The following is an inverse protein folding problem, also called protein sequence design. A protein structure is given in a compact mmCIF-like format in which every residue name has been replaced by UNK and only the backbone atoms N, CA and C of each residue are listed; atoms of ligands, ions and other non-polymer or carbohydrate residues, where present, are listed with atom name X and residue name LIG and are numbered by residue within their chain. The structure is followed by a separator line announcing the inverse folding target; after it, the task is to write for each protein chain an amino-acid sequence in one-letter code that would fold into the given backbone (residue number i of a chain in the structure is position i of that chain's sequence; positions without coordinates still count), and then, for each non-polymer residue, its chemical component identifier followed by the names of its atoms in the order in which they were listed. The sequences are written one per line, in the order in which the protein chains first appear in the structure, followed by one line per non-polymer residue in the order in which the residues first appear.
data_IF_393151072805
#
_entry.id   IF_393151072805
#
_cell.length_a   1.000
_cell.length_b   1.000
_cell.length_c   1.000
_cell.angle_alpha   90.00
_cell.angle_beta   90.00
_cell.angle_gamma   90.00
#
_symmetry.space_group_name_H-M   'P 1'
#
loop_
_entity.id
_entity.type
_entity.pdbx_description
1 polymer ?
#
# COMPACT_ATOMS: atom_id res chain seq x y z
N UNK A 1 11.67 -29.19 -11.87
CA UNK A 1 12.47 -28.09 -12.49
C UNK A 1 12.06 -26.88 -11.64
N UNK A 2 13.46 -26.42 -10.72
CA UNK A 2 13.92 -25.42 -10.12
C UNK A 2 13.61 -24.26 -10.96
N UNK A 3 12.70 -23.27 -10.87
CA UNK A 3 12.57 -21.67 -11.24
C UNK A 3 14.27 -21.06 -11.58
N UNK A 4 14.41 -20.46 -12.64
CA UNK A 4 15.55 -20.06 -12.69
C UNK A 4 15.99 -18.55 -11.41
N UNK A 5 17.19 -18.35 -10.77
CA UNK A 5 17.45 -18.11 -9.95
C UNK A 5 16.65 -16.55 -9.68
N UNK A 6 16.46 -16.31 -11.01
CA UNK A 6 16.16 -14.54 -10.83
C UNK A 6 14.35 -14.17 -11.20
N UNK A 7 13.77 -15.72 -11.45
CA UNK A 7 12.09 -15.84 -11.12
C UNK A 7 11.62 -15.40 -10.00
N UNK A 8 10.77 -15.02 -9.57
CA UNK A 8 9.49 -14.80 -8.40
C UNK A 8 9.09 -16.77 -8.51
N UNK A 9 9.22 -16.95 -7.48
CA UNK A 9 8.44 -17.93 -7.32
C UNK A 9 7.62 -17.90 -5.54
N UNK A 10 6.04 -18.45 -5.47
CA UNK A 10 5.83 -18.20 -4.37
C UNK A 10 6.41 -18.84 -2.77
N UNK A 11 7.39 -19.59 -2.61
CA UNK A 11 8.29 -20.02 -1.89
C UNK A 11 9.48 -19.37 -1.43
N UNK A 12 9.69 -18.30 -2.36
CA UNK A 12 9.98 -16.83 -1.87
C UNK A 12 9.71 -15.54 -0.63
N UNK A 13 7.96 -15.64 -0.64
CA UNK A 13 7.59 -15.03 0.07
C UNK A 13 7.96 -15.06 1.31
N UNK A 14 7.82 -16.21 1.85
CA UNK A 14 8.44 -16.47 3.60
C UNK A 14 9.64 -15.37 3.60
N UNK A 15 10.35 -15.47 2.85
CA UNK A 15 11.79 -15.39 3.26
C UNK A 15 11.84 -13.79 2.51
N UNK A 16 11.06 -13.09 1.59
CA UNK A 16 10.95 -11.96 1.25
C UNK A 16 10.15 -10.99 2.65
N UNK A 17 8.73 -11.10 2.61
CA UNK A 17 8.04 -10.58 3.01
C UNK A 17 8.16 -9.81 4.88
N UNK A 18 8.91 -10.85 5.43
CA UNK A 18 9.83 -10.23 6.76
C UNK A 18 10.67 -8.80 6.55
N UNK A 19 11.88 -8.84 4.80
CA UNK A 19 12.60 -7.92 4.89
C UNK A 19 11.91 -6.60 4.30
N UNK A 20 10.69 -6.96 3.78
CA UNK A 20 10.44 -5.94 3.19
C UNK A 20 9.34 -5.11 4.46
N UNK A 21 8.68 -5.85 5.00
CA UNK A 21 8.07 -5.14 6.28
C UNK A 21 9.32 -4.23 7.49
N UNK A 22 10.52 -5.04 7.18
CA UNK A 22 11.61 -4.05 8.15
C UNK A 22 11.71 -2.89 7.28
N UNK A 23 11.79 -3.10 6.35
CA UNK A 23 12.32 -1.53 5.08
C UNK A 23 11.02 -0.70 5.11
N UNK A 24 10.02 -0.92 4.90
CA UNK A 24 8.92 -0.30 5.15
C UNK A 24 8.74 0.34 6.55
N UNK A 25 8.94 0.21 7.94
CA UNK A 25 9.17 0.18 9.14
C UNK A 25 10.61 1.25 9.03
N UNK A 26 11.52 0.91 8.65
CA UNK A 26 12.47 2.12 8.55
C UNK A 26 12.11 3.16 8.05
N UNK A 27 11.57 3.03 6.62
CA UNK A 27 11.12 4.27 5.82
C UNK A 27 10.31 5.24 6.55
N UNK A 28 9.22 4.71 7.57
CA UNK A 28 7.97 5.38 8.23
C UNK A 28 9.10 5.69 9.52
N UNK A 29 9.77 5.38 10.04
CA UNK A 29 10.09 6.19 10.61
C UNK A 29 10.93 7.49 10.13
N UNK A 30 11.66 7.78 9.50
CA UNK A 30 12.43 8.58 8.74
C UNK A 30 10.97 9.94 8.27
N UNK A 31 10.08 9.13 7.68
CA UNK A 31 8.92 9.80 7.68
C UNK A 31 8.56 10.90 8.96
N UNK A 32 8.31 9.82 9.89
CA UNK A 32 7.66 10.15 11.18
C UNK A 32 9.09 11.47 11.62
N UNK A 33 10.10 11.14 11.68
CA UNK A 33 11.06 12.61 12.29
C UNK A 33 10.87 13.62 11.17
N UNK A 34 10.89 13.58 9.98
CA UNK A 34 10.14 15.00 9.15
C UNK A 34 8.72 15.52 9.62
N UNK A 35 8.03 14.76 9.52
CA UNK A 35 6.41 14.64 10.07
C UNK A 35 6.44 15.57 11.70
N UNK A 36 7.02 15.24 12.33
CA UNK A 36 7.64 15.60 14.22
C UNK A 36 8.25 17.12 13.74
N UNK A 37 8.98 17.80 12.89
CA UNK A 37 9.46 18.50 12.57
C UNK A 37 8.56 19.94 11.50
N UNK A 38 9.07 21.06 11.74
CA UNK A 38 8.74 22.33 10.36
C UNK A 38 9.36 21.93 9.26
N UNK A 39 8.91 21.43 8.41
CA UNK A 39 8.78 20.74 7.06
C UNK A 39 8.36 21.66 5.90
N UNK A 40 9.22 22.18 4.72
CA UNK A 40 8.65 22.49 3.41
C UNK A 40 8.22 21.70 2.55
N UNK A 41 7.24 21.64 2.12
CA UNK A 41 6.70 21.87 1.02
C UNK A 41 6.96 22.65 -0.32
N UNK A 42 7.16 21.67 -1.28
CA UNK A 42 7.88 21.72 -2.57
C UNK A 42 6.76 21.08 -3.53
N UNK A 43 6.21 21.64 -5.03
CA UNK A 43 5.21 21.28 -5.81
C UNK A 43 6.30 20.09 -7.03
N UNK A 44 5.96 19.15 -7.03
CA UNK A 44 5.94 18.56 -8.74
C UNK A 44 5.99 19.55 -9.94
N UNK A 45 6.26 18.80 -10.76
CA UNK A 45 6.41 19.38 -12.32
C UNK A 45 4.58 19.20 -12.31
N UNK A 46 3.47 18.17 -12.07
CA UNK A 46 1.86 17.85 -12.18
C UNK A 46 1.51 19.10 -11.06
N UNK A 47 2.58 19.73 -10.46
CA UNK A 47 1.54 20.35 -9.07
C UNK A 47 0.88 19.26 -7.94
N UNK A 48 1.73 18.22 -7.84
CA UNK A 48 1.61 17.35 -6.41
C UNK A 48 2.67 17.72 -5.64
N UNK A 49 2.10 18.07 -4.20
CA UNK A 49 3.07 17.99 -3.46
C UNK A 49 4.17 17.52 -2.84
N UNK A 50 4.98 17.33 -2.82
CA UNK A 50 6.68 16.56 -2.40
C UNK A 50 7.34 17.17 -1.18
N UNK A 51 7.90 16.32 -0.43
CA UNK A 51 8.26 16.98 1.05
C UNK A 51 9.78 15.97 0.93
N UNK A 52 10.93 16.70 1.74
CA UNK A 52 11.91 15.63 2.34
C UNK A 52 11.66 14.40 2.73
N UNK A 53 10.19 14.16 3.01
CA UNK A 53 10.11 12.91 3.93
C UNK A 53 9.84 11.94 2.38
N UNK A 54 9.57 11.77 1.19
CA UNK A 54 9.22 11.27 0.62
C UNK A 54 10.60 11.05 -0.17
N UNK A 55 11.44 12.31 -0.15
CA UNK A 55 12.61 11.71 -0.92
C UNK A 55 13.50 10.84 -0.16
N UNK A 56 13.79 10.89 1.39
CA UNK A 56 14.75 10.18 2.05
C UNK A 56 14.07 8.73 2.21
N UNK A 57 12.78 8.58 2.24
CA UNK A 57 11.76 7.61 2.19
C UNK A 57 12.34 6.44 0.86
N UNK A 58 12.32 7.00 -0.53
CA UNK A 58 12.85 6.64 -1.47
C UNK A 58 14.45 5.94 -1.42
N UNK A 59 15.08 7.50 -1.19
CA UNK A 59 16.61 6.93 -1.29
C UNK A 59 17.20 5.91 -0.21
N UNK A 60 16.40 5.50 0.99
CA UNK A 60 16.07 4.46 1.60
C UNK A 60 15.86 2.86 1.05
N UNK A 61 14.82 3.09 0.30
CA UNK A 61 14.14 1.90 0.31
C UNK A 61 14.42 1.31 -1.39
N UNK A 62 15.13 1.92 -2.20
CA UNK A 62 15.53 1.84 -3.40
C UNK A 62 16.62 0.98 -3.41
N UNK A 63 17.91 1.20 -2.92
CA UNK A 63 18.97 0.42 -2.97
C UNK A 63 18.83 -0.47 -2.06
N UNK A 64 18.10 -0.89 -0.77
CA UNK A 64 17.82 -1.72 -0.72
C UNK A 64 17.07 -3.11 -0.97
N UNK A 65 16.21 -2.29 -1.78
CA UNK A 65 14.98 -3.27 -2.71
C UNK A 65 16.38 -4.07 -3.89
N UNK A 66 17.65 -3.23 -4.16
CA UNK A 66 18.13 -3.41 -5.35
C UNK A 66 19.09 -4.51 -4.82
N UNK A 67 20.00 -3.99 -3.37
CA UNK A 67 20.34 -5.56 -2.55
C UNK A 67 20.20 -6.61 -2.51
N UNK A 68 19.04 -6.68 -2.01
CA UNK A 68 17.71 -7.76 -1.79
C UNK A 68 17.44 -8.67 -2.98
N UNK A 69 17.53 -8.07 -3.75
CA UNK A 69 17.28 -8.57 -5.29
C UNK A 69 18.08 -7.50 -7.03
N UNK A 70 18.88 -7.95 -7.06
CA UNK A 70 19.83 -6.77 -7.42
C UNK A 70 19.15 -6.87 -9.56
N UNK A 71 18.56 -7.99 -9.73
CA UNK A 71 17.93 -8.14 -11.46
C UNK A 71 16.52 -7.30 -11.26
N UNK A 72 15.60 -7.47 -10.55
CA UNK A 72 14.49 -6.85 -10.16
C UNK A 72 14.49 -5.00 -10.15
N UNK A 73 13.91 -4.79 -10.85
CA UNK A 73 14.16 -3.25 -10.83
C UNK A 73 13.31 -2.72 -10.20
N UNK A 74 13.59 -1.43 -9.51
CA UNK A 74 12.57 -0.57 -8.98
C UNK A 74 11.89 0.28 -9.70
N UNK A 75 10.42 0.23 -9.43
CA UNK A 75 9.99 1.78 -10.07
C UNK A 75 9.13 2.26 -8.66
N UNK A 76 9.87 3.43 -8.84
CA UNK A 76 9.49 4.55 -7.60
C UNK A 76 9.04 5.75 -7.89
N UNK A 77 7.92 6.07 -7.06
CA UNK A 77 7.35 7.26 -7.58
C UNK A 77 7.93 8.60 -8.12
N UNK A 78 9.09 9.04 -6.69
CA UNK A 78 9.85 9.84 -7.23
C UNK A 78 10.90 9.99 -8.11
N UNK A 79 11.27 8.85 -8.50
CA UNK A 79 12.07 8.40 -9.35
C UNK A 79 11.55 8.66 -10.96
N UNK A 80 10.30 8.53 -10.94
CA UNK A 80 9.18 8.01 -12.24
C UNK A 80 9.06 9.44 -12.24
N UNK A 81 8.14 10.44 -10.97
CA UNK A 81 8.06 11.77 -11.56
C UNK A 81 9.64 12.75 -12.05
N UNK A 82 10.25 12.50 -12.18
CA UNK A 82 12.16 12.80 -12.92
C UNK A 82 12.19 12.13 -14.02
N UNK A 83 11.26 11.14 -14.69
CA UNK A 83 11.61 10.39 -15.55
C UNK A 83 12.77 9.72 -15.89
N UNK A 84 13.16 9.28 -14.50
CA UNK A 84 13.96 8.48 -14.31
C UNK A 84 13.80 6.90 -13.48
N UNK A 85 12.15 6.62 -13.86
CA UNK A 85 12.02 5.27 -13.42
C UNK A 85 12.58 4.34 -14.64
N UNK A 86 13.07 3.27 -14.30
CA UNK A 86 12.98 2.07 -15.34
C UNK A 86 11.97 1.50 -16.12
N UNK A 87 11.92 1.06 -17.00
CA UNK A 87 11.65 -0.38 -17.77
C UNK A 87 10.93 -1.10 -17.08
N UNK A 88 9.18 -1.68 -16.68
CA UNK A 88 8.61 -2.75 -16.03
C UNK A 88 8.86 -3.98 -16.58
N UNK A 89 9.79 -4.72 -16.04
CA UNK A 89 10.15 -6.39 -16.54
C UNK A 89 9.11 -7.01 -16.18
N UNK A 90 9.55 -8.41 -15.86
CA UNK A 90 8.62 -9.45 -15.87
C UNK A 90 8.19 -9.42 -14.25
N UNK A 91 9.44 -9.45 -13.60
CA UNK A 91 9.31 -9.17 -12.01
C UNK A 91 9.95 -7.83 -11.87
N UNK A 92 9.25 -7.05 -11.10
CA UNK A 92 10.28 -5.28 -10.63
C UNK A 92 9.35 -5.34 -9.42
N UNK A 93 9.71 -4.38 -8.29
CA UNK A 93 9.14 -3.66 -7.77
C UNK A 93 8.68 -2.53 -7.74
N UNK A 94 7.27 -1.66 -7.38
CA UNK A 94 6.64 -0.86 -7.27
C UNK A 94 6.41 -0.19 -5.64
N UNK A 95 7.25 1.11 -5.39
CA UNK A 95 6.95 1.89 -4.62
C UNK A 95 6.41 3.30 -4.38
N UNK A 96 5.83 3.44 -3.39
CA UNK A 96 5.20 4.82 -3.33
C UNK A 96 5.76 4.86 -1.89
N UNK A 97 6.41 5.93 -1.41
CA UNK A 97 7.33 6.02 -0.51
C UNK A 97 6.96 6.65 0.68
N UNK A 98 5.64 7.46 0.55
CA UNK A 98 4.67 8.21 1.12
C UNK A 98 3.30 8.82 0.02
N UNK A 99 2.64 7.21 -0.08
CA UNK A 99 1.27 7.58 -0.43
C UNK A 99 0.45 8.63 0.68
N UNK A 100 -0.19 9.65 -0.58
CA UNK A 100 -1.06 11.09 0.69
C UNK A 100 -0.25 11.85 1.48
N UNK A 101 0.53 12.45 0.02
CA UNK A 101 1.32 13.44 0.50
C UNK A 101 0.56 14.65 0.96
N UNK A 102 -0.68 14.96 0.37
CA UNK A 102 -1.73 15.84 0.75
C UNK A 102 -2.44 15.55 2.01
N UNK A 103 -2.10 14.65 2.89
CA UNK A 103 -2.82 14.05 4.20
C UNK A 103 -1.52 14.25 5.50
N UNK A 104 -0.52 13.76 4.43
CA UNK A 104 0.64 14.16 5.37
C UNK A 104 1.12 15.55 5.04
N UNK A 105 0.92 17.00 4.56
CA UNK A 105 1.09 18.39 4.65
C UNK A 105 -0.31 18.72 5.85
N UNK A 106 -1.37 18.11 5.66
CA UNK A 106 -2.56 18.43 6.18
C UNK A 106 -2.20 17.77 8.00
N UNK A 107 -1.35 17.25 7.98
CA UNK A 107 -1.20 16.66 9.30
C UNK A 107 -2.66 15.72 9.66
N UNK A 108 -3.08 14.60 8.98
CA UNK A 108 -4.14 14.07 9.54
C UNK A 108 -3.65 12.60 9.71
N UNK A 109 -2.45 11.93 9.41
CA UNK A 109 -1.92 10.61 9.70
C UNK A 109 -2.22 9.56 8.87
N UNK A 110 -2.81 10.19 8.01
CA UNK A 110 -3.65 9.28 7.14
C UNK A 110 -2.99 8.17 5.70
N UNK A 111 -1.29 8.97 5.95
CA UNK A 111 -0.55 8.28 4.78
C UNK A 111 0.31 7.73 5.18
N UNK A 112 0.81 6.36 4.26
CA UNK A 112 1.28 5.21 4.28
C UNK A 112 2.28 4.96 3.08
N UNK A 113 3.26 4.22 3.88
CA UNK A 113 4.45 3.70 3.01
C UNK A 113 3.97 2.29 2.25
N UNK A 114 4.49 2.27 1.10
CA UNK A 114 3.90 1.35 -0.08
C UNK A 114 4.55 0.52 -0.97
N UNK A 115 4.98 -0.75 -0.45
CA UNK A 115 6.06 -1.25 -1.10
C UNK A 115 5.24 -2.56 -2.36
N UNK A 116 5.60 -3.25 -3.10
CA UNK A 116 5.36 -4.24 -3.63
C UNK A 116 5.51 -4.88 -4.60
N UNK A 117 6.00 -6.25 -5.01
CA UNK A 117 6.25 -7.08 -5.72
C UNK A 117 5.42 -6.98 -6.93
N UNK A 118 5.42 -7.32 -7.91
CA UNK A 118 4.68 -7.42 -9.43
C UNK A 118 5.33 -8.90 -9.95
N UNK A 119 4.82 -9.29 -10.21
CA UNK A 119 4.80 -11.00 -11.36
C UNK A 119 4.11 -11.13 -12.52
N UNK A 120 4.72 -11.30 -13.15
CA UNK A 120 3.76 -11.37 -14.81
C UNK A 120 2.18 -10.39 -14.68
N UNK A 121 2.74 -9.35 -14.13
CA UNK A 121 1.61 -7.90 -14.01
C UNK A 121 0.43 -8.45 -13.08
N UNK A 122 1.14 -8.65 -12.42
CA UNK A 122 0.03 -9.53 -10.96
C UNK A 122 1.18 -8.87 -9.87
N UNK A 123 0.31 -8.37 -8.68
CA UNK A 123 1.17 -7.68 -7.31
C UNK A 123 1.21 -8.96 -6.60
N UNK A 124 2.28 -9.81 -6.18
CA UNK A 124 2.30 -11.13 -5.51
C UNK A 124 2.95 -10.89 -4.32
N UNK A 125 3.27 -10.05 -3.78
CA UNK A 125 3.35 -9.77 -2.46
C UNK A 125 3.54 -7.91 -1.95
N UNK A 126 2.92 -7.76 -1.05
CA UNK A 126 2.98 -6.29 -0.72
C UNK A 126 2.72 -6.08 0.24
N UNK A 127 3.47 -4.28 1.25
CA UNK A 127 3.20 -4.41 2.92
C UNK A 127 3.01 -2.77 2.28
N UNK A 128 1.71 -2.35 3.37
CA UNK A 128 1.18 -1.45 3.47
C UNK A 128 1.45 -0.85 5.33
N UNK A 129 2.28 0.48 5.48
CA UNK A 129 2.13 0.90 6.68
C UNK A 129 1.69 2.20 6.69
N UNK A 130 0.79 2.23 7.78
CA UNK A 130 0.83 3.96 8.07
C UNK A 130 1.60 4.02 9.16
N UNK A 131 2.51 5.35 9.21
CA UNK A 131 3.13 5.48 9.99
C UNK A 131 2.81 5.99 11.61
N UNK A 132 1.99 7.04 11.61
CA UNK A 132 1.30 7.58 12.20
C UNK A 132 0.41 6.85 13.47
N UNK A 133 0.04 5.70 13.00
CA UNK A 133 -0.44 4.46 13.60
C UNK A 133 -0.13 3.06 13.95
N UNK A 134 0.68 3.30 13.29
CA UNK A 134 1.64 1.93 13.46
C UNK A 134 0.81 0.70 12.59
N UNK A 135 -0.22 1.05 12.39
CA UNK A 135 -0.84 -0.31 11.42
C UNK A 135 -0.07 -0.61 10.45
N UNK A 136 0.02 -1.68 9.93
CA UNK A 136 1.08 -2.71 9.08
C UNK A 136 0.07 -4.13 8.50
N UNK A 137 0.05 -3.63 7.66
CA UNK A 137 -0.51 -4.54 6.71
C UNK A 137 0.00 -5.22 5.22
N UNK A 138 0.39 -6.65 5.51
CA UNK A 138 1.13 -7.33 4.72
C UNK A 138 0.65 -8.50 4.01
N UNK A 139 0.91 -8.74 3.15
CA UNK A 139 0.67 -10.40 2.27
C UNK A 139 1.33 -10.61 1.28
N UNK A 140 0.99 -11.89 0.71
CA UNK A 140 1.66 -12.65 -0.22
C UNK A 140 1.45 -13.31 -0.68
N UNK A 141 1.33 -13.83 -1.99
CA UNK A 141 0.64 -14.88 -2.59
C UNK A 141 0.63 -16.55 -1.87
N UNK A 142 -0.47 -17.24 -2.25
CA UNK A 142 -0.04 -18.16 -1.38
C UNK A 142 0.32 -18.61 0.11
N UNK A 143 0.71 -17.32 0.64
CA UNK A 143 0.58 -17.58 2.34
C UNK A 143 -0.26 -16.98 2.61
N UNK A 144 -0.95 -16.29 2.38
CA UNK A 144 -2.34 -15.05 3.31
C UNK A 144 -1.95 -14.14 3.28
N UNK A 145 -2.89 -12.96 3.89
CA UNK A 145 -2.09 -11.74 4.57
C UNK A 145 -2.80 -11.40 6.19
N UNK A 146 -2.11 -10.52 6.60
CA UNK A 146 -1.64 -10.28 8.29
C UNK A 146 -1.54 -8.66 8.39
N UNK A 147 -2.11 -8.16 8.97
CA UNK A 147 -1.83 -7.11 10.31
C UNK A 147 -1.19 -7.27 11.48
N UNK A 148 -0.22 -6.12 11.14
CA UNK A 148 0.57 -6.20 12.91
C UNK A 148 0.82 -4.92 12.91
N UNK A 149 0.70 -4.37 14.26
CA UNK A 149 1.56 -3.24 14.86
C UNK A 149 2.92 -2.89 14.53
N UNK A 150 3.38 -2.32 13.80
CA UNK A 150 4.42 -1.85 13.99
C UNK A 150 5.41 -1.21 15.22
N UNK A 151 4.40 -0.47 15.82
CA UNK A 151 4.92 0.18 17.04
C UNK A 151 3.62 0.50 17.70
N UNK A 152 3.77 0.75 19.24
CA UNK A 152 2.65 1.00 20.10
C UNK A 152 1.95 2.60 19.46
N UNK A 153 1.01 2.87 19.46
CA UNK A 153 -0.38 3.64 18.90
C UNK A 153 0.65 4.75 20.13
N UNK A 154 0.90 6.12 19.08
CA UNK A 154 0.97 7.30 19.83
C UNK A 154 2.92 7.33 20.20
N UNK A 155 3.41 6.25 19.52
CA UNK A 155 5.00 5.92 20.21
C UNK A 155 5.62 7.26 19.20
N UNK A 156 5.44 7.30 18.40
CA UNK A 156 5.83 8.76 17.56
C UNK A 156 6.07 10.38 18.56
N UNK A 157 4.98 10.07 18.95
CA UNK A 157 4.89 11.83 19.83
C UNK A 157 5.65 11.83 20.89
N UNK A 158 6.15 10.34 21.31
CA UNK A 158 7.01 10.36 22.51
C UNK A 158 8.84 9.73 22.46
N UNK A 159 8.79 9.70 20.96
CA UNK A 159 9.92 9.46 20.80
C UNK A 159 10.15 8.01 21.30
N UNK A 160 9.33 6.95 21.39
CA UNK A 160 9.22 5.80 21.96
C UNK A 160 9.65 4.76 20.51
N UNK A 161 9.49 5.17 19.36
CA UNK A 161 10.08 4.42 17.99
C UNK A 161 11.26 4.33 17.42
N UNK A 162 11.87 5.30 18.05
CA UNK A 162 13.28 5.71 18.21
C UNK A 162 14.37 4.66 18.41
N UNK A 163 13.61 3.23 19.25
CA UNK A 163 14.63 2.51 19.53
C UNK A 163 15.44 1.29 18.60
N UNK A 164 16.76 1.15 18.99
CA UNK A 164 17.57 0.51 17.94
C UNK A 164 17.53 0.58 16.34
N UNK A 165 18.11 1.37 16.11
CA UNK A 165 19.42 1.50 15.00
C UNK A 165 20.77 0.25 15.08
N UNK A 166 19.89 -0.46 14.06
CA UNK A 166 21.52 -1.60 13.98
C UNK A 166 22.50 -0.90 13.23
N UNK A 167 23.41 -1.54 13.15
CA UNK A 167 24.63 -0.83 12.33
C UNK A 167 25.06 -1.34 10.44
N UNK A 168 23.73 -1.72 10.16
CA UNK A 168 23.17 -1.86 8.79
C UNK A 168 21.91 -1.26 8.33
N UNK A 169 21.61 -0.04 9.19
CA UNK A 169 20.88 1.24 9.10
C UNK A 169 19.34 0.35 9.46
N UNK A 170 19.03 -0.66 9.02
CA UNK A 170 18.07 -1.55 8.68
C UNK A 170 17.84 -2.15 10.52
N UNK A 171 17.16 -0.71 11.29
CA UNK A 171 16.95 -1.67 13.07
C UNK A 171 16.73 -2.98 14.10
N UNK A 172 17.48 -3.56 13.98
CA UNK A 172 17.20 -4.65 15.05
C UNK A 172 15.73 -5.23 15.17
N UNK A 173 14.84 -5.62 15.31
CA UNK A 173 13.44 -5.85 15.46
C UNK A 173 13.51 -5.67 16.97
N UNK A 174 12.60 -4.40 17.11
CA UNK A 174 12.35 -4.01 18.62
C UNK A 174 11.31 -5.19 18.93
N UNK A 175 11.61 -5.72 19.79
CA UNK A 175 11.15 -7.01 20.29
C UNK A 175 10.01 -6.79 21.48
N UNK A 176 10.05 -5.48 21.95
CA UNK A 176 9.38 -4.55 22.94
C UNK A 176 7.59 -4.00 22.45
N UNK A 177 7.83 -3.80 20.97
CA UNK A 177 6.92 -2.98 20.36
C UNK A 177 5.72 -3.37 19.45
N UNK A 178 6.32 -4.69 18.64
CA UNK A 178 5.53 -5.52 17.41
C UNK A 178 4.34 -6.11 18.18
N UNK A 179 2.97 -5.78 18.11
CA UNK A 179 1.46 -5.91 18.48
C UNK A 179 1.54 -8.16 17.48
N UNK A 180 1.06 -8.23 17.87
CA UNK A 180 0.65 -10.03 18.00
C UNK A 180 -0.12 -10.05 16.06
N UNK A 181 0.60 -10.61 15.19
CA UNK A 181 0.39 -10.86 13.74
C UNK A 181 -0.68 -11.47 13.82
N UNK A 182 -2.02 -10.60 13.55
CA UNK A 182 -3.37 -10.71 12.71
C UNK A 182 -3.81 -11.42 11.40
N UNK A 183 -3.67 -12.24 11.52
CA UNK A 183 -4.27 -13.35 10.03
C UNK A 183 -5.48 -12.36 9.55
N UNK A 184 -5.48 -11.20 8.40
CA UNK A 184 -6.42 -11.29 6.98
C UNK A 184 -7.29 -12.05 6.34
N UNK A 185 -8.64 -11.58 6.65
CA UNK A 185 -9.38 -12.21 5.88
C UNK A 185 -10.37 -11.30 5.18
N UNK A 186 -10.76 -11.15 4.56
CA UNK A 186 -12.43 -10.33 3.94
C UNK A 186 -13.35 -11.12 4.64
N UNK A 187 -14.34 -10.19 4.80
CA UNK A 187 -15.60 -10.76 5.86
C UNK A 187 -16.53 -10.75 4.29
N UNK A 188 -17.70 -11.77 4.75
CA UNK A 188 -19.27 -11.90 4.16
C UNK A 188 -19.49 -10.85 4.31
N UNK A 189 -20.48 -10.17 3.05
CA UNK A 189 -20.91 -8.57 3.31
C UNK A 189 -22.56 -9.07 4.53
N UNK A 190 -22.43 -8.11 5.28
CA UNK A 190 -23.25 -8.51 6.51
C UNK A 190 -24.70 -7.90 5.60
N UNK A 191 -25.75 -8.98 6.35
CA UNK A 191 -27.07 -8.92 6.40
C UNK A 191 -27.43 -7.12 6.07
N UNK A 192 -27.47 -6.27 6.91
CA UNK A 192 -27.19 -4.64 6.99
C UNK A 192 -27.04 -4.14 6.18
N UNK A 193 -26.11 -4.80 4.70
CA UNK A 193 -25.40 -4.12 3.58
C UNK A 193 -24.12 -3.83 3.43
N UNK A 194 -23.35 -2.96 2.31
CA UNK A 194 -22.22 -3.03 1.93
C UNK A 194 -21.96 -2.08 3.46
N UNK A 195 -20.60 -1.52 4.36
CA UNK A 195 -19.68 -0.27 4.08
C UNK A 195 -18.72 -0.40 3.37
N UNK A 196 -18.85 1.11 2.36
CA UNK A 196 -18.43 1.55 1.28
C UNK A 196 -16.94 2.46 1.87
N UNK A 197 -15.96 2.63 1.40
CA UNK A 197 -14.83 2.51 1.88
C UNK A 197 -14.97 4.17 0.56
N UNK A 198 -14.76 5.23 0.75
CA UNK A 198 -14.61 6.49 0.32
C UNK A 198 -13.14 6.95 0.33
N UNK A 199 -12.39 7.69 -0.40
CA UNK A 199 -11.45 8.22 -0.61
C UNK A 199 -11.94 10.01 0.17
N UNK A 200 -10.77 10.35 0.93
CA UNK A 200 -10.99 11.48 1.37
C UNK A 200 -10.56 12.94 0.82
N UNK A 201 -9.82 12.62 -0.28
CA UNK A 201 -9.24 13.91 -1.21
C UNK A 201 -9.45 14.01 -2.50
N UNK A 202 -10.15 12.70 -3.09
CA UNK A 202 -10.22 12.63 -4.35
C UNK A 202 -11.70 11.81 -4.02
N UNK A 203 -12.47 11.75 -3.87
CA UNK A 203 -13.92 11.06 -4.11
C UNK A 203 -14.79 11.45 -5.23
N UNK A 204 -15.00 11.22 -6.51
CA UNK A 204 -16.21 11.23 -7.71
C UNK A 204 -17.12 10.94 -6.83
N UNK A 205 -18.17 11.38 -6.14
CA UNK A 205 -19.45 10.92 -5.33
C UNK A 205 -20.64 10.30 -6.47
N UNK A 206 -20.46 11.31 -7.78
CA UNK A 206 -21.41 11.10 -8.43
C UNK A 206 -21.32 9.79 -9.37
N UNK A 207 -19.94 9.19 -9.65
CA UNK A 207 -19.28 7.97 -10.06
C UNK A 207 -19.79 6.97 -9.43
N UNK A 208 -19.45 7.20 -7.80
CA UNK A 208 -19.47 6.44 -7.14
C UNK A 208 -20.95 5.80 -6.76
N UNK A 209 -22.24 6.89 -6.64
CA UNK A 209 -23.50 6.71 -6.67
C UNK A 209 -24.28 5.81 -7.94
N UNK A 210 -23.31 6.41 -9.03
CA UNK A 210 -23.70 5.57 -10.23
C UNK A 210 -23.21 4.14 -10.53
N UNK A 211 -22.41 4.00 -9.77
CA UNK A 211 -21.37 2.59 -9.51
C UNK A 211 -22.34 2.01 -8.79
N UNK A 212 -22.93 2.49 -7.29
CA UNK A 212 -23.61 1.70 -6.32
C UNK A 212 -25.08 1.48 -7.11
N UNK A 213 -25.69 2.12 -8.00
CA UNK A 213 -27.45 1.97 -8.41
C UNK A 213 -27.33 1.15 -9.74
N UNK A 214 -25.73 1.27 -10.26
CA UNK A 214 -25.84 0.36 -11.98
C UNK A 214 -24.89 -1.32 -11.15
N UNK A 215 -23.68 -1.24 -11.13
CA UNK A 215 -23.16 -2.66 -10.88
C UNK A 215 -23.58 -3.31 -9.83
N UNK A 216 -23.95 -2.81 -8.26
CA UNK A 216 -24.56 -3.08 -7.40
C UNK A 216 -25.86 -2.93 -6.99
N UNK A 217 -26.41 -2.98 -8.02
CA UNK A 217 -28.08 -2.93 -8.09
C UNK A 217 -28.60 -3.98 -6.98
N UNK A 218 -29.05 -3.35 -6.07
CA UNK A 218 -30.22 -4.36 -5.31
C UNK A 218 -29.14 -4.78 -4.00
N UNK A 219 -28.03 -4.66 -3.57
CA UNK A 219 -27.44 -4.38 -2.40
C UNK A 219 -27.66 -2.79 -1.40
N UNK A 220 -27.57 -2.82 -0.10
CA UNK A 220 -28.40 -1.83 0.33
C UNK A 220 -26.71 -2.08 0.58
N UNK A 221 -26.30 -0.45 1.24
CA UNK A 221 -25.45 0.94 1.69
C UNK A 221 -25.54 0.60 3.33
N UNK A 222 -25.31 0.06 3.56
CA UNK A 222 -25.36 0.36 5.51
C UNK A 222 -24.39 1.32 5.87
N UNK A 223 -23.41 1.24 5.57
CA UNK A 223 -22.05 2.60 6.07
C UNK A 223 -21.26 2.36 5.27
N UNK A 224 -20.49 3.93 5.35
CA UNK A 224 -20.14 4.95 4.59
C UNK A 224 -18.24 4.93 5.37
N UNK A 225 -17.22 4.63 5.33
CA UNK A 225 -15.86 5.04 6.19
C UNK A 225 -15.04 5.84 4.89
N UNK A 226 -14.74 7.19 5.23
CA UNK A 226 -13.59 8.04 4.30
C UNK A 226 -11.98 7.72 4.94
N UNK A 227 -11.64 7.46 4.56
CA UNK A 227 -10.32 6.97 4.35
C UNK A 227 -9.29 7.79 3.73
N UNK A 228 -7.74 8.06 3.79
CA UNK A 228 -6.92 8.51 2.99
C UNK A 228 -6.49 7.11 2.18
N UNK A 229 -5.19 7.82 1.25
CA UNK A 229 -4.08 6.72 0.70
C UNK A 229 -4.66 5.41 0.50
N UNK A 230 -3.49 4.42 0.65
CA UNK A 230 -3.71 2.24 0.41
C UNK A 230 -4.31 2.27 1.62
N UNK A 231 -4.87 2.66 2.89
CA UNK A 231 -5.49 2.41 3.77
C UNK A 231 -6.65 1.74 3.92
N UNK A 232 -7.24 2.13 2.54
CA UNK A 232 -8.35 1.46 2.25
C UNK A 232 -8.47 -0.19 1.65
N UNK A 233 -7.64 -0.51 0.89
CA UNK A 233 -6.61 -1.85 1.06
C UNK A 233 -6.98 -2.48 2.04
N UNK A 234 -6.53 -2.02 3.19
CA UNK A 234 -6.01 -2.95 4.49
C UNK A 234 -7.14 -2.60 5.08
N UNK A 235 -8.26 -1.69 5.30
CA UNK A 235 -9.64 -2.01 5.92
C UNK A 235 -10.71 -2.83 5.00
N UNK A 236 -10.60 -3.45 3.66
CA UNK A 236 -11.34 -4.32 2.88
C UNK A 236 -10.52 -5.93 3.50
N UNK A 237 -9.34 -5.72 3.53
CA UNK A 237 -8.66 -7.05 3.75
C UNK A 237 -8.51 -7.37 5.14
N UNK A 238 -9.10 -6.46 6.07
CA UNK A 238 -9.42 -6.98 7.38
C UNK A 238 -10.72 -7.17 7.46
N UNK A 239 -11.62 -6.91 6.68
CA UNK A 239 -12.74 -7.24 6.84
C UNK A 239 -14.02 -6.07 7.41
N UNK A 240 -13.22 -4.50 7.55
CA UNK A 240 -13.66 -3.23 8.21
C UNK A 240 -14.37 -2.64 6.90
N UNK A 241 -14.28 -2.83 6.19
CA UNK A 241 -15.11 -2.51 4.67
C UNK A 241 -15.34 -3.45 3.55
N UNK A 242 -16.26 -3.20 2.33
CA UNK A 242 -16.44 -4.52 1.42
C UNK A 242 -15.95 -3.79 0.25
N UNK A 243 -16.30 -2.62 -0.05
CA UNK A 243 -16.13 -2.33 -1.50
C UNK A 243 -15.21 -0.89 -1.24
N UNK A 244 -14.45 -0.61 -2.23
CA UNK A 244 -14.01 0.68 -2.65
C UNK A 244 -13.61 0.91 -3.92
N UNK A 245 -14.32 1.92 -4.66
CA UNK A 245 -14.45 1.72 -6.33
C UNK A 245 -13.59 3.06 -6.53
N UNK A 246 -12.93 3.18 -7.48
CA UNK A 246 -11.52 4.98 -7.47
C UNK A 246 -12.13 4.97 -9.10
N UNK A 247 -12.88 6.08 -8.86
CA UNK A 247 -13.21 7.19 -10.68
C UNK A 247 -11.79 8.13 -10.47
N UNK A 248 -10.79 8.50 -9.59
CA UNK A 248 -10.04 9.56 -9.96
C UNK A 248 -8.87 8.91 -10.27
N UNK A 249 -7.35 10.07 -11.00
CA UNK A 249 -6.16 9.19 -10.95
C UNK A 249 -5.63 8.83 -10.11
N UNK A 250 -5.16 7.43 -10.24
CA UNK A 250 -4.28 6.56 -9.61
C UNK A 250 -3.06 6.46 -10.27
N UNK A 251 -1.82 5.88 -9.66
CA UNK A 251 -0.39 5.07 -10.16
C UNK A 251 -0.52 3.88 -9.94
N UNK A 252 0.51 2.83 -10.46
CA UNK A 252 0.16 1.72 -10.10
C UNK A 252 1.08 1.48 -8.66
N UNK A 253 1.77 2.50 -8.36
CA UNK A 253 2.87 2.33 -6.67
C UNK A 253 1.72 2.86 -5.50
N UNK A 254 0.45 3.69 -6.35
CA UNK A 254 -0.33 3.90 -4.69
C UNK A 254 -1.43 2.68 -4.66
N UNK A 255 -1.85 1.55 -6.05
CA UNK A 255 -2.11 0.33 -5.65
C UNK A 255 -2.39 -0.85 -5.55
N UNK A 256 -0.80 -1.05 -6.40
CA UNK A 256 -0.16 -2.45 -5.94
C UNK A 256 0.32 -3.08 -4.88
N UNK A 257 0.41 -2.59 -3.83
CA UNK A 257 0.60 -3.16 -2.03
C UNK A 257 -0.37 -3.45 -1.90
N UNK A 258 -1.57 -2.71 -1.65
CA UNK A 258 -2.78 -2.86 -1.48
C UNK A 258 -3.50 -4.10 -1.92
N UNK A 259 -3.67 -3.83 -3.19
CA UNK A 259 -3.87 -4.87 -4.35
C UNK A 259 -3.32 -6.43 -3.88
N UNK A 260 -2.10 -6.32 -3.67
CA UNK A 260 -1.26 -8.12 -3.40
C UNK A 260 -1.92 -8.57 -1.66
N UNK A 261 -1.95 -7.82 -0.56
CA UNK A 261 -2.51 -7.50 0.95
C UNK A 261 -4.18 -8.23 0.44
N UNK A 262 -4.89 -6.70 -0.49
CA UNK A 262 -6.37 -7.88 0.04
C UNK A 262 -6.68 -9.01 -1.16
N UNK A 263 -6.11 -9.03 -2.00
CA UNK A 263 -5.86 -10.69 -2.57
C UNK A 263 -5.51 -11.68 -1.76
N UNK A 264 -4.17 -11.41 -1.14
CA UNK A 264 -3.66 -12.39 -0.10
C UNK A 264 -4.97 -12.76 1.15
N UNK A 265 -5.60 -11.67 1.44
CA UNK A 265 -7.01 -11.87 2.27
C UNK A 265 -8.23 -12.43 1.69
N UNK A 266 -8.08 -12.65 0.18
CA UNK A 266 -9.37 -13.80 -0.27
C UNK A 266 -9.93 -12.06 -1.08
N UNK A 267 -9.76 -11.21 -1.65
CA UNK A 267 -10.21 -10.41 -2.04
C UNK A 267 -10.14 -10.05 -3.38
N UNK A 268 -10.26 -8.50 -4.30
CA UNK A 268 -10.16 -8.78 -5.63
C UNK A 268 -9.99 -7.41 -6.17
N UNK A 269 -9.13 -7.18 -6.81
CA UNK A 269 -9.44 -5.40 -7.34
C UNK A 269 -9.23 -5.89 -8.95
N UNK A 270 -10.24 -4.80 -9.78
CA UNK A 270 -10.86 -4.97 -11.28
C UNK A 270 -10.76 -4.04 -11.90
N UNK A 271 -11.00 -3.78 -13.03
CA UNK A 271 -11.33 -3.29 -14.11
C UNK A 271 -13.05 -2.49 -13.83
N UNK A 272 -13.55 -1.66 -14.09
CA UNK A 272 -15.33 -1.41 -14.45
C UNK A 272 -15.42 -2.43 -15.02
N UNK A 273 -15.08 -2.64 -15.73
CA UNK A 273 -15.29 -3.79 -17.00
C UNK A 273 -15.43 -5.61 -16.16
N UNK A 274 -14.93 -5.52 -15.11
CA UNK A 274 -14.65 -6.74 -14.37
C UNK A 274 -13.28 -7.63 -14.61
N UNK A 275 -12.54 -6.72 -15.22
CA UNK A 275 -10.99 -7.27 -15.73
C UNK A 275 -10.61 -7.35 -14.65
N UNK A 276 -9.20 -8.42 -14.24
CA UNK A 276 -8.02 -7.79 -13.20
C UNK A 276 -7.61 -6.84 -13.43
N UNK A 277 -7.02 -6.15 -12.30
CA UNK A 277 -6.44 -4.66 -12.45
C UNK A 277 -5.11 -5.25 -13.29
N UNK A 278 -4.06 -5.14 -13.91
CA UNK A 278 -2.70 -5.40 -14.07
C UNK A 278 -1.82 -3.96 -13.89
N UNK A 279 -0.23 -4.53 -14.14
CA UNK A 279 0.46 -3.44 -13.77
C UNK A 279 1.51 -3.74 -14.58
N UNK A 280 2.70 -2.95 -14.70
CA UNK A 280 3.82 -2.38 -15.66
C UNK A 280 2.97 -2.09 -16.80
N UNK A 281 1.86 -1.05 -17.02
CA UNK A 281 1.59 -0.88 -18.22
C UNK A 281 2.49 0.72 -18.30
N UNK A 282 2.36 0.95 -19.49
CA UNK A 282 3.34 1.95 -20.09
C UNK A 282 2.72 3.67 -19.09
N UNK A 283 3.57 4.35 -19.22
CA UNK A 283 3.19 5.19 -17.87
C UNK A 283 3.04 5.32 -16.83
N UNK A 284 2.68 3.66 -16.34
CA UNK A 284 2.49 3.43 -14.74
C UNK A 284 0.52 4.18 -14.15
N UNK A 285 -0.16 4.11 -14.96
CA UNK A 285 -1.72 4.66 -14.75
C UNK A 285 -2.31 4.07 -14.76
N UNK A 286 -3.13 3.86 -13.24
CA UNK A 286 -4.37 2.69 -13.75
C UNK A 286 -5.74 3.89 -14.30
N UNK A 287 -6.56 2.57 -14.84
CA UNK A 287 -8.02 2.87 -15.21
C UNK A 287 -8.58 2.94 -13.99
N UNK A 288 -9.91 3.08 -13.70
CA UNK A 288 -10.85 3.44 -12.62
C UNK A 288 -10.98 1.89 -12.19
N UNK A 289 -10.95 1.64 -11.23
CA UNK A 289 -10.80 0.38 -10.70
C UNK A 289 -12.39 -0.09 -9.37
N UNK A 290 -12.38 -1.06 -8.79
CA UNK A 290 -13.22 -1.33 -7.86
C UNK A 290 -12.39 -2.46 -7.42
N UNK A 291 -11.75 -2.57 -6.08
CA UNK A 291 -11.70 -3.24 -4.98
C UNK A 291 -12.57 -3.90 -4.20
N UNK A 292 -12.70 -5.41 -3.72
CA UNK A 292 -13.69 -5.35 -3.30
C UNK A 292 -13.24 -6.71 -2.48
N UNK A 293 -14.14 -7.12 -1.00
CA UNK A 293 -13.77 -7.91 -0.34
C UNK A 293 -14.84 -9.38 -0.91
N UNK A 294 -15.46 -10.26 0.17
CA UNK A 294 -16.04 -11.34 -0.72
C UNK A 294 -17.14 -11.02 -1.27
N UNK A 295 -17.55 -10.74 -1.67
CA UNK A 295 -18.95 -10.18 -2.63
C UNK A 295 -19.81 -11.64 -2.46
N UNK A 296 -21.34 -11.67 -2.50
CA UNK A 296 -21.97 -12.64 -2.43
C UNK A 296 -21.73 -13.19 -4.00
N UNK A 297 -21.91 -14.49 -4.39
CA UNK A 297 -22.19 -14.74 -5.89
C UNK A 297 -23.20 -14.60 -6.41
#
# INVERSE_FOLDING_TARGET
MTSPPNEWAPEQGPQLLPAIERLARAAARLILEVYASDFEVQDKADHSPVTLADERAETLITPALQLLRPTWPVVAEEAASRGQAPAAARTFWLVDPLDGTREFVARNGEFTVNIALVHDGAPVLGVVLLPVSGRQFSGAAGQGAWEQSAWAHGAWKTGAWKGGAGEDGVGRPDAAGQGARRALRVRVVPAAGLCVAGSRSHGDEAALQAYLQGPLKGQAVASRITAGSSLKFGLLAAGEADVYARFGRTMEWDTAAGHAVLAAAGGSVCTLDGLPLRYGKPGYENPHFVARGALPA
#
